data_IF_361154446205
#
_entry.id   IF_361154446205
#
_cell.length_a   1.000
_cell.length_b   1.000
_cell.length_c   1.000
_cell.angle_alpha   90.00
_cell.angle_beta   90.00
_cell.angle_gamma   90.00
#
_symmetry.space_group_name_H-M   'P 1'
#
loop_
_entity.id
_entity.type
_entity.pdbx_description
1 polymer ?
#
# COMPACT_ATOMS: atom_id res chain seq x y z
N UNK A 1 12.01 -9.11 -9.87
CA UNK A 1 10.63 -10.30 -9.28
C UNK A 1 9.37 -9.13 -8.52
N UNK A 2 8.23 -9.39 -9.57
CA UNK A 2 7.33 -8.98 -8.71
C UNK A 2 6.52 -9.71 -8.21
N UNK A 3 4.81 -9.68 -7.88
CA UNK A 3 4.16 -10.49 -7.04
C UNK A 3 3.76 -11.24 -7.59
N UNK A 4 3.45 -11.10 -9.58
CA UNK A 4 3.08 -12.66 -10.05
C UNK A 4 4.07 -13.60 -10.20
N UNK A 5 5.27 -13.25 -10.35
CA UNK A 5 6.56 -14.12 -10.67
C UNK A 5 6.60 -14.87 -9.48
N UNK A 6 6.39 -13.81 -7.89
CA UNK A 6 6.69 -14.78 -6.74
C UNK A 6 5.27 -15.28 -6.32
N UNK A 7 4.02 -15.18 -6.39
CA UNK A 7 3.00 -16.39 -6.13
C UNK A 7 3.53 -17.32 -7.44
N UNK A 8 3.49 -17.64 -8.11
CA UNK A 8 4.04 -18.73 -9.44
C UNK A 8 5.31 -19.22 -8.34
N UNK A 9 6.52 -18.89 -7.62
CA UNK A 9 6.88 -19.22 -6.95
C UNK A 9 6.47 -20.64 -5.60
N UNK A 10 5.43 -19.55 -5.23
CA UNK A 10 5.14 -19.93 -3.79
C UNK A 10 4.57 -20.89 -4.25
N UNK A 11 3.57 -21.07 -5.23
CA UNK A 11 3.21 -21.91 -5.88
C UNK A 11 3.66 -23.26 -6.32
N UNK A 12 4.64 -23.42 -7.03
CA UNK A 12 5.28 -24.47 -7.20
C UNK A 12 6.30 -25.16 -5.99
N UNK A 13 7.17 -24.27 -5.14
CA UNK A 13 8.45 -24.51 -5.02
C UNK A 13 7.80 -24.75 -3.36
N UNK A 14 6.80 -24.64 -2.92
CA UNK A 14 5.81 -24.47 -1.41
C UNK A 14 4.88 -24.64 -1.29
N UNK A 15 4.04 -24.85 -2.42
CA UNK A 15 2.39 -25.36 -2.48
C UNK A 15 1.69 -24.48 -1.90
N UNK A 16 1.98 -22.90 -1.48
CA UNK A 16 1.30 -22.20 -0.62
C UNK A 16 0.93 -21.28 -1.50
N UNK A 17 -0.18 -19.84 -1.41
CA UNK A 17 0.05 -18.44 -1.85
C UNK A 17 0.13 -17.41 -1.56
N UNK A 18 0.50 -16.34 -2.02
CA UNK A 18 0.70 -14.94 -1.27
C UNK A 18 -0.15 -14.62 -0.39
N UNK A 19 -1.58 -14.86 -1.34
CA UNK A 19 -2.74 -14.23 -0.30
C UNK A 19 -2.95 -14.40 0.95
N UNK A 20 -2.79 -15.89 0.96
CA UNK A 20 -2.78 -16.52 2.50
C UNK A 20 -2.15 -16.71 3.35
N UNK A 21 -0.77 -16.89 3.09
CA UNK A 21 0.83 -17.11 3.79
C UNK A 21 1.18 -16.10 4.18
N UNK A 22 1.21 -14.69 3.19
CA UNK A 22 2.02 -13.98 3.95
C UNK A 22 1.74 -12.57 3.78
N UNK A 23 0.73 -12.34 2.63
CA UNK A 23 0.37 -10.88 2.81
C UNK A 23 -1.00 -10.58 4.17
N UNK A 24 -1.57 -11.26 4.45
CA UNK A 24 -2.49 -11.17 5.90
C UNK A 24 -1.50 -10.62 6.49
N UNK A 25 0.17 -11.09 6.77
CA UNK A 25 0.57 -11.03 8.32
C UNK A 25 1.41 -9.13 7.69
N UNK A 26 1.65 -8.98 6.19
CA UNK A 26 1.76 -7.72 5.96
C UNK A 26 0.92 -6.56 6.23
N UNK A 27 -0.38 -6.88 5.94
CA UNK A 27 -1.35 -6.31 6.03
C UNK A 27 -1.45 -5.88 7.84
N UNK A 28 -1.86 -6.97 8.33
CA UNK A 28 -1.55 -6.75 9.76
C UNK A 28 -0.69 -6.17 10.86
N UNK A 29 0.55 -6.13 9.74
CA UNK A 29 1.83 -5.33 10.42
C UNK A 29 1.71 -4.06 10.32
N UNK A 30 1.29 -3.46 9.13
CA UNK A 30 1.11 -2.02 8.24
C UNK A 30 0.00 -1.29 8.92
N UNK A 31 -1.48 -2.33 9.65
CA UNK A 31 -2.21 -1.56 10.50
C UNK A 31 -1.99 -1.39 11.85
N UNK A 32 -0.90 -2.63 12.41
CA UNK A 32 -0.57 -2.12 14.24
C UNK A 32 0.49 -0.92 14.13
N UNK A 33 1.41 -0.61 13.15
CA UNK A 33 1.77 0.49 12.81
C UNK A 33 1.10 1.63 12.68
N UNK A 34 0.34 1.80 11.66
CA UNK A 34 0.34 2.80 11.68
C UNK A 34 -1.02 3.35 12.69
N UNK A 35 -1.60 2.23 13.27
CA UNK A 35 -2.89 2.83 14.19
C UNK A 35 -2.20 3.15 15.49
N UNK A 36 -1.28 2.23 15.90
CA UNK A 36 -0.56 2.36 17.17
C UNK A 36 0.39 3.91 17.49
N UNK A 37 0.51 4.66 15.77
CA UNK A 37 0.82 6.16 16.05
C UNK A 37 -0.17 6.93 15.76
N UNK A 38 -1.39 6.43 15.25
CA UNK A 38 -2.06 7.72 14.75
C UNK A 38 -2.56 8.77 15.98
N UNK A 39 -2.87 8.55 17.12
CA UNK A 39 -3.06 9.48 18.29
C UNK A 39 -2.34 10.71 18.66
N UNK A 40 -1.14 10.41 17.98
CA UNK A 40 0.25 11.15 17.82
C UNK A 40 0.04 12.36 16.86
N UNK A 41 -0.12 11.48 15.71
CA UNK A 41 0.31 12.08 14.51
C UNK A 41 -1.39 12.53 13.49
N UNK A 42 -2.44 12.45 14.28
CA UNK A 42 -3.77 12.58 13.35
C UNK A 42 -4.28 13.99 12.92
N UNK A 43 -3.98 14.09 11.75
CA UNK A 43 -4.40 15.47 11.78
C UNK A 43 -6.18 15.90 11.38
N UNK A 44 -7.04 15.31 11.87
CA UNK A 44 -8.40 14.83 11.98
C UNK A 44 -9.29 16.59 12.69
N UNK A 45 -8.28 17.25 13.35
CA UNK A 45 -8.88 18.60 14.32
C UNK A 45 -7.56 19.71 13.68
N UNK A 46 -6.45 19.30 13.27
CA UNK A 46 -6.02 20.58 12.71
C UNK A 46 -6.62 21.01 11.80
N UNK A 47 -5.47 22.60 11.67
CA UNK A 47 -6.16 23.28 10.61
C UNK A 47 -5.36 23.55 9.02
N UNK A 48 -4.60 21.93 9.26
CA UNK A 48 -4.30 22.12 7.92
C UNK A 48 -4.19 20.19 7.51
N UNK A 49 -4.60 19.22 6.95
CA UNK A 49 -4.52 18.04 6.31
C UNK A 49 -3.16 17.35 5.76
N UNK A 50 -2.83 16.47 6.23
CA UNK A 50 -1.71 14.97 5.62
C UNK A 50 -1.99 13.74 5.09
N UNK A 51 -1.43 13.88 4.19
CA UNK A 51 -1.26 12.47 3.75
C UNK A 51 0.23 11.97 3.59
N UNK A 52 0.92 11.02 3.49
CA UNK A 52 2.35 10.30 3.28
C UNK A 52 2.57 9.58 2.46
N UNK A 53 3.36 8.71 1.57
CA UNK A 53 3.31 7.76 1.24
C UNK A 53 4.57 6.80 2.44
N UNK A 54 4.33 5.63 2.35
CA UNK A 54 5.13 4.87 3.32
C UNK A 54 5.72 3.56 2.32
N UNK A 55 7.29 3.05 2.53
CA UNK A 55 7.81 2.11 1.77
C UNK A 55 8.01 1.18 3.15
N UNK A 56 7.02 -0.14 3.66
CA UNK A 56 7.99 -0.98 4.18
C UNK A 56 8.54 -2.43 3.69
N UNK A 57 9.71 -2.42 4.34
CA UNK A 57 10.46 -3.57 4.32
C UNK A 57 10.33 -4.63 4.73
N UNK A 58 9.90 -6.45 4.32
CA UNK A 58 9.70 -6.88 5.35
C UNK A 58 10.91 -8.35 4.35
N UNK A 59 10.79 -9.12 5.38
CA UNK A 59 11.47 -10.40 5.47
C UNK A 59 10.91 -11.47 5.49
N UNK A 60 10.76 -12.38 4.76
CA UNK A 60 9.95 -13.63 5.08
C UNK A 60 11.14 -14.59 5.54
N UNK A 61 10.88 -15.57 6.79
CA UNK A 61 11.66 -16.57 7.28
C UNK A 61 10.96 -18.30 6.25
N UNK A 62 12.38 -19.49 6.93
CA UNK A 62 11.71 -20.37 6.36
C UNK A 62 10.53 -21.13 6.95
N UNK A 63 9.49 -20.36 7.70
CA UNK A 63 8.14 -20.87 8.15
C UNK A 63 7.45 -19.70 7.86
N UNK A 64 7.91 -19.17 6.75
CA UNK A 64 6.89 -18.06 6.43
C UNK A 64 6.44 -16.96 7.12
N UNK A 65 6.88 -17.15 8.11
CA UNK A 65 6.79 -15.96 9.11
C UNK A 65 7.18 -14.38 8.56
N UNK A 66 6.13 -13.53 8.90
CA UNK A 66 6.77 -12.03 8.05
C UNK A 66 6.61 -11.50 9.39
N UNK A 67 8.58 -11.05 8.99
CA UNK A 67 9.20 -9.92 9.91
C UNK A 67 9.31 -8.08 9.36
N UNK A 68 9.01 -7.39 10.18
CA UNK A 68 9.06 -5.88 9.84
C UNK A 68 10.76 -5.90 9.85
N UNK A 69 11.26 -5.04 8.90
CA UNK A 69 12.57 -5.04 8.51
C UNK A 69 12.62 -3.19 9.09
N UNK A 70 12.11 -2.46 8.17
CA UNK A 70 12.09 -0.98 8.89
C UNK A 70 10.78 0.02 8.01
N UNK A 71 10.87 1.16 7.98
CA UNK A 71 9.57 1.56 7.29
C UNK A 71 10.00 3.21 6.53
N UNK A 72 10.34 3.42 5.59
CA UNK A 72 10.71 3.94 4.77
C UNK A 72 9.90 5.47 4.73
N UNK A 73 10.39 6.86 5.74
CA UNK A 73 8.95 7.78 5.51
C UNK A 73 9.08 8.41 3.83
N UNK A 74 10.32 8.50 3.12
CA UNK A 74 9.96 9.08 1.40
C UNK A 74 10.81 7.77 0.58
N UNK A 75 9.52 6.95 0.24
CA UNK A 75 10.49 5.92 -0.61
C UNK A 75 9.97 6.19 -2.11
N UNK A 76 11.21 5.40 -2.72
CA UNK A 76 11.38 5.74 -4.14
C UNK A 76 10.14 4.51 -4.93
N UNK A 77 9.91 4.40 -5.95
CA UNK A 77 8.80 2.96 -6.72
C UNK A 77 9.69 2.67 -7.75
N UNK A 78 9.80 1.34 -7.70
CA UNK A 78 9.82 0.98 -9.16
C UNK A 78 9.35 1.39 -10.51
N UNK A 79 10.32 1.23 -11.65
CA UNK A 79 10.32 2.16 -12.57
C UNK A 79 8.96 2.00 -13.25
N UNK A 80 8.42 0.24 -13.10
CA UNK A 80 7.53 -0.13 -14.12
C UNK A 80 6.17 0.16 -13.05
N UNK A 81 6.22 0.36 -12.03
CA UNK A 81 4.88 0.97 -11.09
C UNK A 81 5.01 2.17 -10.78
N UNK A 82 5.72 3.08 -11.36
CA UNK A 82 5.45 4.87 -11.00
C UNK A 82 4.11 5.22 -12.13
N UNK A 83 3.72 4.83 -12.87
CA UNK A 83 2.37 5.39 -13.78
C UNK A 83 1.44 4.99 -12.71
N UNK A 84 1.01 3.85 -11.91
CA UNK A 84 -0.23 3.48 -11.42
C UNK A 84 -0.19 4.00 -10.29
N UNK A 85 1.24 3.93 -9.54
CA UNK A 85 1.27 4.71 -8.05
C UNK A 85 0.66 5.85 -7.73
N UNK A 86 1.73 6.99 -8.93
CA UNK A 86 1.38 8.13 -8.82
C UNK A 86 0.02 8.43 -9.28
N UNK A 87 -0.73 8.05 -10.36
CA UNK A 87 -2.39 8.29 -10.33
C UNK A 87 -2.88 7.86 -9.48
N UNK A 88 -2.68 6.35 -8.74
CA UNK A 88 -3.48 6.24 -7.34
C UNK A 88 -3.46 7.34 -6.38
N UNK A 89 -2.24 7.79 -6.39
CA UNK A 89 -1.69 9.01 -5.20
C UNK A 89 -2.56 10.19 -5.51
N UNK A 90 -3.01 10.63 -7.26
CA UNK A 90 -3.54 11.88 -7.26
C UNK A 90 -5.46 11.43 -6.52
N UNK A 91 -5.35 10.19 -7.41
CA UNK A 91 -7.22 9.94 -7.22
C UNK A 91 -7.30 9.92 -5.50
N UNK A 92 -6.37 9.08 -4.69
CA UNK A 92 -6.89 8.43 -3.38
C UNK A 92 -6.98 9.65 -2.45
N UNK A 93 -5.56 10.66 -2.45
CA UNK A 93 -5.29 11.63 -1.35
C UNK A 93 -5.19 13.18 -1.85
N UNK A 94 -5.43 13.35 -2.59
CA UNK A 94 -5.40 14.48 -3.77
C UNK A 94 -6.68 15.30 -4.25
N UNK A 95 -7.20 14.48 -5.36
CA UNK A 95 -8.45 14.59 -5.71
C UNK A 95 -9.59 14.40 -4.23
N UNK A 96 -9.70 13.45 -3.87
CA UNK A 96 -10.88 13.31 -2.31
C UNK A 96 -10.55 14.56 -1.36
N UNK A 97 -10.03 15.80 -1.92
CA UNK A 97 -9.43 16.67 -0.55
C UNK A 97 -9.74 17.77 -1.86
N UNK A 98 -9.27 18.03 -3.17
CA UNK A 98 -9.14 18.70 -4.07
C UNK A 98 -9.93 18.52 -5.13
N UNK A 99 -11.29 18.33 -5.49
CA UNK A 99 -11.70 18.74 -6.73
C UNK A 99 -11.69 19.54 -7.76
N UNK A 100 -11.12 18.55 -8.76
CA UNK A 100 -10.59 19.14 -10.00
C UNK A 100 -12.56 19.97 -11.21
N UNK A 101 -12.16 21.12 -11.34
CA UNK A 101 -12.96 21.95 -11.74
C UNK A 101 -13.54 21.57 -13.09
N UNK A 102 -14.49 20.99 -13.59
CA UNK A 102 -15.06 20.80 -14.67
C UNK A 102 -14.51 19.70 -15.81
N UNK A 103 -15.62 19.06 -16.13
CA UNK A 103 -16.28 18.55 -17.12
C UNK A 103 -15.41 17.52 -18.48
N UNK A 104 -16.15 16.66 -17.31
CA UNK A 104 -17.48 15.35 -17.94
C UNK A 104 -16.90 13.61 -17.12
N UNK A 105 -18.35 13.54 -16.79
CA UNK A 105 -18.13 12.31 -15.86
C UNK A 105 -17.99 11.26 -16.30
N UNK A 106 -16.53 11.02 -16.32
CA UNK A 106 -16.22 9.58 -16.94
C UNK A 106 -15.99 9.03 -15.15
N UNK A 107 -17.28 8.25 -14.56
CA UNK A 107 -17.20 7.29 -13.93
C UNK A 107 -16.54 6.65 -13.69
N UNK A 108 -15.62 6.30 -12.99
CA UNK A 108 -13.88 5.71 -12.57
C UNK A 108 -14.65 4.58 -12.67
N UNK A 109 -14.68 3.77 -14.01
CA UNK A 109 -13.98 2.81 -13.90
C UNK A 109 -12.99 2.01 -13.58
N UNK A 110 -12.13 1.82 -12.82
CA UNK A 110 -11.78 0.85 -12.47
C UNK A 110 -11.31 0.35 -11.19
N UNK A 111 -10.65 -0.62 -11.55
CA UNK A 111 -10.25 -1.83 -9.87
C UNK A 111 -8.98 -0.89 -9.34
N UNK A 112 -9.35 -0.91 -7.90
CA UNK A 112 -8.83 0.23 -7.18
C UNK A 112 -7.28 -0.18 -6.95
N UNK A 113 -6.67 0.29 -7.32
CA UNK A 113 -4.69 -0.15 -7.29
C UNK A 113 -4.35 -0.05 -5.90
N UNK A 114 -5.03 0.48 -4.65
CA UNK A 114 -4.88 0.23 -3.09
C UNK A 114 -6.06 -1.37 -2.61
N UNK A 115 -5.53 -1.78 -1.91
CA UNK A 115 -6.27 -2.40 -0.83
C UNK A 115 -6.44 -1.44 0.73
N UNK A 116 -7.69 -1.31 1.08
CA UNK A 116 -7.78 -0.71 2.02
C UNK A 116 -7.32 -1.67 3.51
N UNK A 117 -7.11 -1.69 4.38
CA UNK A 117 -6.77 -2.20 5.66
C UNK A 117 -7.56 -1.85 6.44
#
# INVERSE_FOLDING_TARGET
MFFEEFRQYLSNAHKVALETSILPQIKQIIRCCLTCIEPAISTKHLSYQSFQLFGFDFMVDSDLKVWLIEINGAPACAQKLYPELCQGIVDVAISSVFTLSDSSSKQPSQQTTFIKL
#
